data_IF_374618010524
#
_entry.id   IF_374618010524
#
_cell.length_a   1.000
_cell.length_b   1.000
_cell.length_c   1.000
_cell.angle_alpha   90.00
_cell.angle_beta   90.00
_cell.angle_gamma   90.00
#
_symmetry.space_group_name_H-M   'P 1'
#
loop_
_entity.id
_entity.type
_entity.pdbx_description
1 polymer ?
#
# COMPACT_ATOMS: atom_id res chain seq x y z
N UNK A 1 8.89 -8.74 9.43
CA UNK A 1 7.82 -9.05 8.19
C UNK A 1 8.74 -8.25 6.96
N UNK A 2 8.38 -9.19 5.97
CA UNK A 2 8.88 -7.77 5.03
C UNK A 2 7.50 -7.42 4.30
N UNK A 3 7.17 -6.57 3.74
CA UNK A 3 6.33 -5.92 3.53
C UNK A 3 6.54 -4.63 2.37
N UNK A 4 5.62 -4.42 1.80
CA UNK A 4 4.88 -3.37 0.84
C UNK A 4 4.04 -2.39 1.40
N UNK A 5 4.51 -0.58 1.02
CA UNK A 5 3.40 0.16 1.70
C UNK A 5 2.98 0.82 0.59
N UNK A 6 1.58 1.25 0.71
CA UNK A 6 1.16 1.93 -0.13
C UNK A 6 0.17 2.93 0.31
N UNK A 7 0.04 4.29 -0.35
CA UNK A 7 -0.39 5.93 -0.18
C UNK A 7 -1.27 5.99 -1.32
N UNK A 8 -2.49 6.37 -0.96
CA UNK A 8 -3.01 6.58 -2.69
C UNK A 8 -3.80 8.20 -2.09
N UNK A 9 -2.68 8.72 -3.15
CA UNK A 9 -2.65 10.18 -3.04
C UNK A 9 -3.89 10.83 -3.56
N UNK A 10 -4.79 9.80 -3.99
CA UNK A 10 -5.80 10.68 -5.12
C UNK A 10 -7.36 10.40 -3.74
N UNK A 11 -7.17 9.59 -2.67
CA UNK A 11 -8.11 9.72 -1.90
C UNK A 11 -7.69 10.82 -0.79
N UNK A 12 -8.70 11.37 -0.59
CA UNK A 12 -9.04 12.78 0.31
C UNK A 12 -10.02 12.09 1.25
N UNK A 13 -9.40 11.71 2.16
CA UNK A 13 -9.87 11.69 4.17
C UNK A 13 -10.34 12.32 5.60
N UNK A 14 -11.79 11.84 5.38
CA UNK A 14 -12.28 13.08 6.33
C UNK A 14 -12.22 14.53 6.12
N UNK A 15 -12.79 14.86 4.79
CA UNK A 15 -12.71 16.23 4.29
C UNK A 15 -11.42 17.47 4.79
N UNK A 16 -10.50 16.37 4.46
CA UNK A 16 -8.84 16.89 4.66
C UNK A 16 -8.69 17.15 2.62
N UNK A 17 -7.98 17.95 2.83
CA UNK A 17 -7.37 18.02 1.76
C UNK A 17 -6.62 17.37 1.08
N UNK A 18 -6.43 17.13 -0.23
CA UNK A 18 -4.99 16.21 -0.82
C UNK A 18 -3.71 15.90 0.06
N UNK A 19 -3.41 17.15 0.22
CA UNK A 19 -1.76 17.31 0.51
C UNK A 19 -2.09 16.74 2.00
N UNK A 20 -3.01 17.09 2.86
CA UNK A 20 -3.58 17.07 4.36
C UNK A 20 -3.14 15.51 4.25
N UNK A 21 -4.36 14.67 3.57
CA UNK A 21 -4.86 13.54 3.25
C UNK A 21 -3.45 12.40 3.11
N UNK A 22 -2.02 13.18 1.79
CA UNK A 22 -1.45 12.35 2.07
C UNK A 22 -0.51 12.21 2.99
N UNK A 23 -0.30 13.25 3.65
CA UNK A 23 0.46 13.93 5.08
C UNK A 23 0.41 12.21 6.02
N UNK A 24 -1.22 12.44 6.54
CA UNK A 24 -1.78 12.00 7.57
C UNK A 24 -1.52 10.36 7.38
N UNK A 25 -1.57 9.79 5.94
CA UNK A 25 -1.19 8.49 5.44
C UNK A 25 0.18 8.01 5.68
N UNK A 26 0.97 8.98 5.37
CA UNK A 26 2.33 8.89 5.60
C UNK A 26 2.68 8.58 6.78
N UNK A 27 2.14 9.36 7.76
CA UNK A 27 2.70 9.77 9.22
C UNK A 27 2.40 8.34 9.86
N UNK A 28 1.06 8.15 10.22
CA UNK A 28 0.11 6.53 10.79
C UNK A 28 0.81 5.72 10.10
N UNK A 29 1.33 5.36 8.70
CA UNK A 29 2.31 4.26 8.08
C UNK A 29 2.97 4.26 8.66
N UNK A 30 3.79 4.92 9.05
CA UNK A 30 5.46 5.07 9.13
C UNK A 30 5.25 4.58 10.88
N UNK A 31 4.38 5.12 11.64
CA UNK A 31 4.44 4.99 12.93
C UNK A 31 3.90 3.53 13.08
N UNK A 32 2.99 2.52 11.94
CA UNK A 32 2.72 1.15 12.07
C UNK A 32 3.57 0.51 11.66
N UNK A 33 4.44 1.06 10.78
CA UNK A 33 5.60 0.18 10.14
C UNK A 33 7.02 -0.02 11.39
N UNK A 34 6.86 1.12 11.96
CA UNK A 34 7.73 0.78 12.88
C UNK A 34 7.07 -0.03 14.37
N UNK A 35 6.10 0.25 14.34
CA UNK A 35 5.80 -0.35 15.75
C UNK A 35 5.45 -1.88 15.63
N UNK A 36 5.19 -2.33 14.30
CA UNK A 36 5.62 -3.68 13.82
C UNK A 36 6.96 -4.16 13.47
N UNK A 37 7.25 -3.51 13.08
CA UNK A 37 9.02 -4.22 12.70
C UNK A 37 9.23 -4.27 11.46
N UNK A 38 7.99 -3.80 10.12
CA UNK A 38 8.11 -4.27 9.45
C UNK A 38 9.09 -3.52 8.13
N UNK A 39 9.73 -4.49 7.49
CA UNK A 39 10.54 -4.46 6.85
C UNK A 39 10.58 -3.99 5.28
N UNK A 40 10.45 -2.79 4.82
CA UNK A 40 10.09 -2.21 3.74
C UNK A 40 10.71 -2.89 2.20
N UNK A 41 9.95 -3.30 1.59
CA UNK A 41 11.02 -4.17 0.01
C UNK A 41 10.41 -3.34 -0.93
N UNK A 42 12.22 -2.75 -1.58
CA UNK A 42 11.84 -1.89 -3.10
C UNK A 42 12.14 -2.90 -4.23
N UNK A 43 10.52 -3.30 -4.69
CA UNK A 43 10.69 -4.04 -5.86
C UNK A 43 11.55 -3.44 -7.27
N UNK A 44 11.22 -2.14 -7.01
CA UNK A 44 11.54 -1.01 -8.08
C UNK A 44 13.04 -0.35 -8.00
N UNK A 45 14.08 -0.83 -8.23
CA UNK A 45 15.40 0.03 -7.99
C UNK A 45 15.20 1.72 -8.43
N UNK A 46 14.07 2.19 -9.49
CA UNK A 46 13.96 3.67 -9.36
C UNK A 46 13.17 4.57 -8.69
N UNK A 47 12.42 3.40 -7.77
CA UNK A 47 11.46 3.90 -6.63
C UNK A 47 11.44 5.26 -6.32
N UNK A 48 11.21 6.24 -5.90
CA UNK A 48 11.77 7.34 -5.17
C UNK A 48 11.48 7.34 -4.08
N UNK A 49 10.42 6.95 -3.57
CA UNK A 49 9.52 6.67 -1.96
C UNK A 49 10.10 5.32 -1.68
N UNK A 50 10.05 4.79 -0.36
CA UNK A 50 9.45 3.70 0.61
C UNK A 50 8.19 3.17 0.33
N UNK A 51 7.18 3.49 -0.99
CA UNK A 51 5.93 2.90 -0.83
C UNK A 51 5.32 3.39 -2.16
N UNK A 52 4.19 2.32 -2.40
CA UNK A 52 3.56 2.44 -3.58
C UNK A 52 2.35 3.29 -3.54
N UNK A 53 2.28 4.22 -4.79
CA UNK A 53 0.68 4.79 -4.65
C UNK A 53 -0.35 4.23 -6.35
N UNK A 54 0.30 3.59 -7.01
CA UNK A 54 -0.48 3.26 -8.02
C UNK A 54 -0.34 1.44 -8.10
N UNK A 55 -1.98 1.13 -7.75
CA UNK A 55 -1.81 -0.43 -7.78
C UNK A 55 -1.63 -1.29 -8.80
N UNK A 56 -1.61 -0.82 -9.88
CA UNK A 56 -1.35 -1.54 -11.20
C UNK A 56 0.39 -1.55 -11.36
N UNK A 57 0.79 -0.30 -10.83
CA UNK A 57 2.36 -0.10 -11.05
C UNK A 57 2.53 -1.64 -10.11
N UNK A 58 2.13 -1.56 -8.39
CA UNK A 58 2.52 -2.62 -7.65
C UNK A 58 2.66 -3.90 -7.96
N UNK A 59 1.35 -4.20 -8.77
CA UNK A 59 0.66 -5.44 -9.50
C UNK A 59 1.61 -5.54 -10.29
N UNK A 60 2.12 -4.64 -11.43
CA UNK A 60 3.16 -5.28 -12.20
C UNK A 60 4.59 -5.23 -11.76
N UNK A 61 5.42 -4.57 -10.67
CA UNK A 61 5.95 -4.56 -10.48
C UNK A 61 6.44 -6.42 -9.19
N UNK A 62 5.47 -6.88 -8.88
CA UNK A 62 5.45 -7.99 -7.81
C UNK A 62 5.17 -9.30 -8.91
N UNK A 63 4.26 -8.63 -10.51
CA UNK A 63 4.74 -10.17 -11.24
C UNK A 63 5.88 -10.35 -11.88
N UNK A 64 6.44 -9.16 -12.04
CA UNK A 64 8.11 -8.60 -12.71
C UNK A 64 8.89 -9.60 -11.76
N UNK A 65 9.06 -9.39 -10.26
CA UNK A 65 10.06 -9.61 -9.23
C UNK A 65 9.57 -10.41 -8.57
N UNK A 66 8.37 -11.39 -8.41
CA UNK A 66 7.90 -12.64 -7.39
C UNK A 66 8.24 -12.16 -6.15
N UNK A 67 8.33 -11.68 -5.39
CA UNK A 67 9.33 -11.20 -3.97
C UNK A 67 8.28 -12.39 -3.21
N UNK A 68 9.12 -12.70 -2.02
CA UNK A 68 8.53 -13.07 -0.64
C UNK A 68 8.07 -12.28 0.32
N UNK A 69 6.81 -11.76 0.09
CA UNK A 69 5.77 -10.33 0.88
C UNK A 69 5.30 -10.77 1.91
N UNK A 70 5.33 -10.57 3.01
CA UNK A 70 4.42 -11.21 4.13
C UNK A 70 3.04 -10.19 4.20
N UNK A 71 3.50 -9.38 3.89
CA UNK A 71 2.51 -8.00 4.54
C UNK A 71 2.49 -6.71 3.24
N UNK A 72 0.93 -6.17 3.24
CA UNK A 72 0.43 -5.54 2.30
C UNK A 72 -0.08 -4.44 3.30
N UNK A 73 0.93 -3.33 3.19
CA UNK A 73 0.29 -2.13 4.70
C UNK A 73 -0.33 -0.55 4.37
N UNK A 74 -1.38 -0.58 4.23
CA UNK A 74 -2.63 0.44 3.67
C UNK A 74 -3.10 1.21 5.57
N UNK A 75 -3.27 2.68 4.98
CA UNK A 75 -3.65 3.14 5.62
C UNK A 75 -5.58 2.85 6.02
N UNK A 76 -6.19 2.55 5.49
CA UNK A 76 -7.59 1.87 5.32
C UNK A 76 -7.94 1.53 4.59
N UNK A 77 -9.17 0.17 4.63
CA UNK A 77 -9.83 -0.42 3.23
C UNK A 77 -10.32 0.48 2.00
N UNK A 78 -10.73 2.00 2.83
CA UNK A 78 -10.89 2.79 1.61
C UNK A 78 -9.80 3.69 0.80
N UNK A 79 -8.48 3.50 1.12
CA UNK A 79 -7.73 4.11 0.42
C UNK A 79 -7.65 3.00 -1.34
N UNK A 80 -8.29 2.27 -1.16
CA UNK A 80 -7.68 0.53 -2.16
C UNK A 80 -9.34 0.53 -2.77
N UNK A 81 -10.18 0.71 -1.96
CA UNK A 81 -11.63 0.37 -2.52
C UNK A 81 -12.13 0.60 -3.80
N UNK A 82 -11.69 1.68 -4.22
CA UNK A 82 -12.11 2.00 -5.50
C UNK A 82 -11.17 1.18 -6.33
N UNK A 83 -9.87 0.54 -6.04
CA UNK A 83 -9.47 -0.50 -7.02
C UNK A 83 -9.80 -1.70 -6.98
N UNK A 84 -10.22 -2.01 -6.07
CA UNK A 84 -11.01 -3.25 -5.50
C UNK A 84 -12.61 -2.84 -6.37
N UNK A 85 -13.27 -2.44 -6.58
CA UNK A 85 -14.71 -2.19 -7.11
C UNK A 85 -14.59 -2.20 -8.46
N UNK A 86 -13.19 -1.68 -9.05
CA UNK A 86 -13.14 -1.20 -10.77
C UNK A 86 -12.01 -2.40 -11.40
N UNK A 87 -11.33 -3.21 -10.24
CA UNK A 87 -11.06 -4.22 -10.56
C UNK A 87 -10.59 -5.27 -9.88
N UNK A 88 -11.47 -5.93 -9.66
CA UNK A 88 -11.93 -7.04 -8.33
C UNK A 88 -11.09 -8.05 -9.17
N UNK A 89 -10.36 -8.56 -10.01
CA UNK A 89 -9.78 -9.78 -10.45
C UNK A 89 -8.14 -9.65 -10.47
N UNK A 90 -8.14 -8.14 -10.97
CA UNK A 90 -6.50 -7.90 -10.05
C UNK A 90 -6.27 -7.68 -8.91
N UNK A 91 -7.08 -7.19 -8.27
CA UNK A 91 -7.31 -7.26 -6.71
C UNK A 91 -6.60 -8.48 -6.10
N UNK A 92 -7.75 -9.71 -6.66
CA UNK A 92 -7.32 -10.65 -6.06
C UNK A 92 -6.22 -11.36 -6.31
N UNK A 93 -5.54 -11.06 -7.20
CA UNK A 93 -4.00 -11.13 -7.90
C UNK A 93 -3.21 -10.65 -6.97
N UNK A 94 -2.95 -9.34 -7.06
CA UNK A 94 -2.49 -8.38 -5.86
C UNK A 94 -1.81 -8.77 -4.58
N UNK A 95 -3.31 -9.25 -4.07
CA UNK A 95 -3.08 -9.76 -2.55
C UNK A 95 -3.03 -11.18 -2.56
N UNK A 96 -2.95 -11.83 -3.58
CA UNK A 96 -2.21 -12.89 -3.77
C UNK A 96 -1.11 -13.04 -3.44
N UNK A 97 0.40 -12.07 -3.48
CA UNK A 97 1.29 -11.80 -3.04
C UNK A 97 1.84 -11.55 -1.73
N UNK A 98 0.73 -11.62 -0.94
CA UNK A 98 0.85 -11.33 0.30
C UNK A 98 -0.14 -11.97 1.41
N UNK A 99 0.21 -12.56 2.61
CA UNK A 99 0.14 -13.02 3.63
C UNK A 99 -0.95 -12.54 3.59
N UNK A 100 -0.87 -11.20 4.49
CA UNK A 100 -1.98 -10.68 5.03
C UNK A 100 -1.71 -8.89 4.26
N UNK A 101 -2.92 -8.06 5.08
CA UNK A 101 -3.43 -6.98 4.95
C UNK A 101 -3.19 -6.06 5.99
N UNK A 102 -2.19 -5.45 6.15
CA UNK A 102 -2.20 -4.70 7.87
C UNK A 102 -3.32 -3.16 7.47
N UNK A 103 -3.74 -3.01 8.23
CA UNK A 103 -4.59 -2.07 7.98
C UNK A 103 -4.21 -0.52 9.57
N UNK A 104 -3.81 0.63 9.26
CA UNK A 104 -3.89 1.52 10.55
C UNK A 104 -5.11 1.44 11.22
N UNK A 105 -6.26 1.93 10.27
CA UNK A 105 -7.82 2.06 10.53
C UNK A 105 -8.34 0.75 10.08
N UNK A 106 -8.89 0.19 10.97
CA UNK A 106 -10.20 -1.03 10.18
C UNK A 106 -10.77 0.30 9.12
#
# INVERSE_FOLDING_TARGET
MQGISFINERKRLHGLSSKESIQLQKEILFDLVENKKIHLVKLNPYQLYDYYTIPHALLYDLKLNKPNLDCLVIYSPEVIEEFIHLYPARWILLKSYFNEIITAKP
#
